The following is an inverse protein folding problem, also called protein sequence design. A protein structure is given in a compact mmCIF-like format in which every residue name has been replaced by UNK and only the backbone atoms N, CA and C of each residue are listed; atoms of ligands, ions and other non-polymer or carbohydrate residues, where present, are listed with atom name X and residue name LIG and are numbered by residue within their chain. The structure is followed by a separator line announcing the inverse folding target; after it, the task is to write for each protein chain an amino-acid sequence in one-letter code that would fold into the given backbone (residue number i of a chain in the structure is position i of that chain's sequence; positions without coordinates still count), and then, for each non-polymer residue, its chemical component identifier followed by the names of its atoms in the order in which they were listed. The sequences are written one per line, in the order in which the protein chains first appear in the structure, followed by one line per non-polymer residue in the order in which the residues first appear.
data_IF_445951169666
#
_entry.id   IF_445951169666
#
_cell.length_a   1.000
_cell.length_b   1.000
_cell.length_c   1.000
_cell.angle_alpha   90.00
_cell.angle_beta   90.00
_cell.angle_gamma   90.00
#
_symmetry.space_group_name_H-M   'P 1'
#
loop_
_entity.id
_entity.type
_entity.pdbx_description
1 polymer ?
#
# COMPACT_ATOMS: atom_id res chain seq x y z
N UNK A 1 -65.98 -22.56 -19.77
CA UNK A 1 -64.11 -22.75 -19.86
C UNK A 1 -63.76 -23.69 -18.99
N UNK A 2 -63.62 -24.44 -18.93
CA UNK A 2 -63.17 -25.31 -18.52
C UNK A 2 -61.19 -25.13 -17.90
N UNK A 3 -60.55 -26.25 -16.93
CA UNK A 3 -61.25 -27.41 -16.14
C UNK A 3 -59.38 -27.58 -15.36
N UNK A 4 -59.48 -27.87 -14.08
CA UNK A 4 -58.43 -28.45 -13.69
C UNK A 4 -56.94 -28.26 -13.98
N UNK A 5 -56.19 -28.58 -12.96
CA UNK A 5 -55.65 -29.61 -11.80
C UNK A 5 -55.28 -29.09 -10.75
N UNK A 6 -55.54 -29.69 -9.47
CA UNK A 6 -55.74 -30.62 -8.56
C UNK A 6 -54.08 -31.11 -7.99
N UNK A 7 -54.15 -31.87 -6.89
CA UNK A 7 -53.19 -32.63 -6.40
C UNK A 7 -52.28 -31.70 -5.04
N UNK A 8 -52.44 -32.00 -3.71
CA UNK A 8 -52.44 -32.87 -3.07
C UNK A 8 -51.20 -33.51 -2.92
N UNK A 9 -50.69 -33.66 -1.98
CA UNK A 9 -49.22 -34.50 -1.20
C UNK A 9 -49.13 -34.56 -0.36
N UNK A 10 -49.46 -34.23 1.33
CA UNK A 10 -49.63 -34.67 2.13
C UNK A 10 -48.33 -35.98 2.38
N UNK A 11 -47.00 -35.93 2.44
CA UNK A 11 -46.07 -37.04 2.63
C UNK A 11 -45.34 -36.75 4.11
N UNK A 12 -46.03 -37.65 5.32
CA UNK A 12 -45.83 -38.34 6.53
C UNK A 12 -44.35 -39.05 6.26
N UNK A 13 -43.58 -38.73 6.74
CA UNK A 13 -42.22 -39.34 6.95
C UNK A 13 -42.27 -39.90 8.07
N UNK A 14 -42.59 -41.47 8.62
CA UNK A 14 -42.39 -42.39 9.63
C UNK A 14 -41.01 -42.31 9.84
N UNK A 15 -40.69 -42.20 11.12
CA UNK A 15 -39.42 -42.36 11.96
C UNK A 15 -39.39 -43.71 12.80
N UNK A 16 -38.81 -44.65 11.82
CA UNK A 16 -38.33 -46.07 12.68
C UNK A 16 -36.37 -45.69 12.43
N UNK A 17 -36.06 -46.09 13.16
CA UNK A 17 -34.61 -46.16 13.89
C UNK A 17 -33.96 -46.88 13.00
N UNK A 18 -32.70 -46.57 12.77
CA UNK A 18 -31.81 -47.91 12.32
C UNK A 18 -30.48 -47.16 12.20
N UNK A 19 -29.50 -46.67 12.74
CA UNK A 19 -27.86 -46.72 12.37
C UNK A 19 -27.30 -47.14 11.41
N UNK A 20 -26.77 -46.01 10.73
CA UNK A 20 -25.33 -46.08 10.10
C UNK A 20 -25.13 -44.75 9.77
N UNK A 21 -23.92 -44.42 10.82
CA UNK A 21 -23.21 -42.89 10.39
C UNK A 21 -22.37 -43.79 9.57
N UNK A 22 -21.97 -43.51 8.54
CA UNK A 22 -21.05 -43.59 7.41
C UNK A 22 -20.85 -42.08 7.51
N UNK A 23 -19.51 -42.35 7.74
CA UNK A 23 -18.94 -40.95 7.68
C UNK A 23 -18.21 -40.83 6.41
N UNK A 24 -19.20 -40.04 5.34
CA UNK A 24 -18.96 -39.42 3.73
C UNK A 24 -17.91 -38.29 4.32
N UNK A 25 -16.46 -38.58 4.46
CA UNK A 25 -16.07 -37.75 4.26
C UNK A 25 -16.01 -36.58 3.28
N UNK A 26 -16.44 -35.37 3.55
CA UNK A 26 -16.25 -34.33 2.54
C UNK A 26 -15.48 -33.84 2.63
N UNK A 27 -14.60 -34.68 1.04
CA UNK A 27 -13.17 -33.83 0.40
C UNK A 27 -13.55 -32.39 0.21
N UNK A 28 -13.69 -31.21 1.05
CA UNK A 28 -13.61 -30.19 0.38
C UNK A 28 -12.89 -30.24 -0.46
N UNK A 29 -12.62 -29.26 -1.20
CA UNK A 29 -12.38 -29.41 -2.56
C UNK A 29 -11.28 -28.26 -2.12
N UNK A 30 -10.08 -28.70 -1.87
CA UNK A 30 -8.85 -27.97 -1.97
C UNK A 30 -9.04 -26.18 -3.24
N UNK A 31 -9.65 -25.31 -2.53
CA UNK A 31 -9.81 -23.84 -3.05
C UNK A 31 -8.64 -23.38 -3.42
N UNK A 32 -7.86 -23.92 -4.58
CA UNK A 32 -6.50 -23.07 -4.79
C UNK A 32 -6.92 -21.83 -5.35
N UNK A 33 -7.46 -21.02 -4.81
CA UNK A 33 -7.92 -19.95 -5.74
C UNK A 33 -8.71 -18.82 -4.60
N UNK A 34 -8.56 -18.65 -3.57
CA UNK A 34 -9.04 -17.50 -2.75
C UNK A 34 -7.97 -16.66 -3.40
N UNK A 35 -8.95 -15.68 -4.33
CA UNK A 35 -8.73 -13.93 -4.52
C UNK A 35 -8.35 -13.56 -2.77
N UNK A 36 -6.98 -12.81 -2.70
CA UNK A 36 -6.65 -12.54 -1.49
C UNK A 36 -7.33 -11.22 -1.26
N UNK A 37 -8.34 -11.29 -0.43
CA UNK A 37 -9.02 -9.79 0.11
C UNK A 37 -8.53 -8.92 0.61
N UNK A 38 -7.13 -8.49 0.44
CA UNK A 38 -6.07 -7.46 0.42
C UNK A 38 -5.89 -6.69 -0.95
N UNK A 39 -6.50 -7.47 -1.70
CA UNK A 39 -6.00 -6.55 -3.43
C UNK A 39 -7.67 -6.37 -3.72
N UNK A 40 -8.65 -6.28 -3.05
CA UNK A 40 -9.86 -6.38 -3.92
C UNK A 40 -9.98 -4.82 -3.87
N UNK A 41 -9.59 -3.70 -3.19
CA UNK A 41 -9.57 -2.52 -3.54
C UNK A 41 -8.01 -1.91 -3.05
N UNK A 42 -7.84 -0.92 -4.00
CA UNK A 42 -6.07 -0.29 -3.60
C UNK A 42 -6.19 0.49 -2.20
N UNK A 43 -5.30 -0.07 -1.31
CA UNK A 43 -5.57 0.68 -0.14
C UNK A 43 -3.94 0.74 1.07
N UNK A 44 -4.55 1.56 1.37
CA UNK A 44 -2.96 2.04 2.64
C UNK A 44 -3.06 0.55 3.61
N UNK A 45 -2.02 -0.20 3.63
CA UNK A 45 -2.48 -1.55 4.50
C UNK A 45 -1.73 -1.38 5.91
N UNK A 46 -0.29 -0.47 5.64
CA UNK A 46 0.62 -0.18 6.50
C UNK A 46 1.03 1.09 6.36
N UNK A 47 1.31 2.18 7.36
CA UNK A 47 1.79 3.22 7.61
C UNK A 47 2.54 2.95 9.24
N UNK A 48 3.80 2.91 9.51
CA UNK A 48 4.41 3.25 10.34
C UNK A 48 5.83 3.63 10.65
N UNK A 49 5.55 5.40 11.46
CA UNK A 49 6.78 6.29 11.19
C UNK A 49 7.34 5.06 12.86
N UNK A 50 8.83 5.72 12.12
CA UNK A 50 9.90 5.54 13.18
C UNK A 50 11.03 6.78 13.97
N UNK A 51 10.87 6.53 15.39
CA UNK A 51 11.62 7.88 16.33
C UNK A 51 12.30 8.58 14.93
N UNK A 52 12.56 9.75 15.57
CA UNK A 52 12.57 10.85 15.22
C UNK A 52 14.13 10.90 15.41
N UNK A 53 15.30 11.24 14.49
CA UNK A 53 16.41 10.72 15.11
C UNK A 53 17.74 11.87 14.66
N UNK A 54 18.61 12.71 15.50
CA UNK A 54 19.79 13.35 14.81
C UNK A 54 20.54 12.35 13.46
N UNK A 55 20.27 12.83 12.01
CA UNK A 55 20.97 12.32 11.42
C UNK A 55 21.53 12.93 10.04
N UNK A 56 23.06 13.05 10.52
CA UNK A 56 23.75 14.21 9.68
C UNK A 56 24.12 13.71 7.78
N UNK A 57 23.12 12.01 8.00
CA UNK A 57 22.89 12.29 6.07
C UNK A 57 21.91 11.45 6.19
N UNK A 58 21.06 12.50 4.84
CA UNK A 58 19.68 11.93 4.38
C UNK A 58 19.46 10.37 3.97
N UNK A 59 19.36 9.16 3.96
CA UNK A 59 18.74 8.09 4.04
C UNK A 59 18.35 8.06 2.13
N UNK A 60 19.01 7.45 1.43
CA UNK A 60 18.09 7.52 -0.22
C UNK A 60 17.03 6.86 0.23
N UNK A 61 15.91 7.29 -0.57
CA UNK A 61 14.68 7.05 -0.63
C UNK A 61 14.49 5.36 -1.42
N UNK A 62 13.96 4.40 -0.82
CA UNK A 62 13.83 3.01 -1.14
C UNK A 62 12.79 2.86 -1.67
N UNK A 63 12.46 1.95 -2.61
CA UNK A 63 11.32 1.37 -2.86
C UNK A 63 11.80 -0.12 -3.37
N UNK A 64 9.93 -1.09 -3.62
CA UNK A 64 10.63 -2.31 -3.47
C UNK A 64 9.11 -2.58 -3.83
N UNK A 65 8.74 -3.36 -4.92
CA UNK A 65 7.82 -3.66 -5.40
C UNK A 65 7.37 -5.48 -5.50
N UNK A 66 6.57 -5.91 -4.88
CA UNK A 66 7.29 -7.20 -5.24
C UNK A 66 6.32 -7.81 -6.25
N UNK A 67 6.23 -8.75 -6.53
CA UNK A 67 5.96 -9.84 -7.59
C UNK A 67 4.67 -9.15 -7.65
N UNK A 68 4.29 -9.29 -9.13
CA UNK A 68 2.84 -9.38 -9.44
C UNK A 68 2.09 -10.94 -8.93
N UNK A 69 1.41 -10.62 -8.08
CA UNK A 69 0.28 -11.90 -7.64
C UNK A 69 -1.31 -11.77 -8.64
N UNK A 70 -2.41 -12.87 -9.05
CA UNK A 70 -3.03 -12.43 -9.94
C UNK A 70 -4.53 -11.24 -9.08
N UNK A 71 -4.25 -11.31 -7.97
CA UNK A 71 -4.91 -10.71 -7.56
C UNK A 71 -4.65 -8.68 -7.13
N UNK A 72 -3.23 -8.70 -7.56
CA UNK A 72 -2.99 -7.38 -7.60
C UNK A 72 -0.88 -7.05 -7.07
N UNK A 73 -0.76 -6.20 -6.67
CA UNK A 73 0.78 -5.92 -6.41
C UNK A 73 0.88 -5.31 -4.89
N UNK A 74 1.73 -5.60 -4.13
CA UNK A 74 2.26 -4.87 -2.68
C UNK A 74 3.53 -4.26 -2.79
N UNK A 75 3.32 -3.10 -2.73
CA UNK A 75 4.16 -1.76 -2.78
C UNK A 75 4.76 -1.78 -1.11
N UNK A 76 6.14 -2.11 -1.07
CA UNK A 76 6.90 -1.20 0.31
C UNK A 76 7.88 0.19 -0.26
N UNK A 77 7.62 0.90 1.12
CA UNK A 77 8.38 1.76 0.60
C UNK A 77 9.27 2.37 2.06
N UNK A 78 10.56 2.67 1.84
CA UNK A 78 11.24 3.16 2.71
C UNK A 78 11.59 4.11 2.45
N UNK A 79 11.16 5.14 3.37
CA UNK A 79 11.46 7.00 3.19
C UNK A 79 12.15 7.37 4.38
N UNK A 80 12.72 8.65 4.28
CA UNK A 80 13.06 9.60 5.16
C UNK A 80 12.59 11.01 4.80
N UNK A 81 12.27 11.58 5.75
CA UNK A 81 11.73 13.16 5.59
C UNK A 81 12.61 13.77 7.03
N UNK A 82 13.02 15.05 6.40
CA UNK A 82 13.13 15.94 7.13
C UNK A 82 12.49 16.51 8.27
N UNK A 83 12.75 16.84 9.59
CA UNK A 83 11.51 17.69 10.31
C UNK A 83 12.54 18.21 11.24
N UNK A 84 11.68 19.62 12.20
CA UNK A 84 12.38 20.55 12.80
C UNK A 84 12.10 20.23 14.20
N UNK A 85 11.27 19.05 14.72
CA UNK A 85 11.26 18.87 16.36
C UNK A 85 10.88 17.06 16.75
N UNK A 86 11.30 17.13 17.77
CA UNK A 86 11.50 16.12 18.08
C UNK A 86 10.42 14.75 18.68
N UNK A 87 9.13 15.75 18.73
CA UNK A 87 8.23 15.50 18.57
C UNK A 87 7.13 15.74 17.82
N UNK A 88 7.29 16.03 16.57
CA UNK A 88 6.92 15.72 15.02
C UNK A 88 6.73 14.68 14.90
N UNK A 89 4.75 14.46 14.57
CA UNK A 89 3.90 13.34 14.00
C UNK A 89 3.81 13.25 12.54
N UNK A 90 3.67 11.70 12.12
CA UNK A 90 3.28 11.85 10.68
C UNK A 90 2.12 11.06 10.74
N UNK A 91 1.13 11.52 9.24
CA UNK A 91 0.07 10.45 8.94
C UNK A 91 0.69 10.36 7.63
N UNK A 92 -0.21 9.62 7.10
CA UNK A 92 -0.13 9.05 5.02
C UNK A 92 -1.90 8.59 5.09
N UNK A 93 -2.28 9.64 4.25
CA UNK A 93 -3.31 9.10 3.39
C UNK A 93 -3.01 8.86 1.67
N UNK A 94 -3.73 7.90 1.01
CA UNK A 94 -3.76 7.33 -0.04
C UNK A 94 -4.97 7.46 -1.12
N UNK A 95 -5.00 8.70 -1.72
CA UNK A 95 -5.83 8.61 -2.99
C UNK A 95 -5.68 8.21 -4.04
N UNK A 96 -6.71 8.26 -4.88
CA UNK A 96 -7.15 8.03 -6.43
C UNK A 96 -7.05 9.16 -7.16
N UNK A 97 -6.69 9.58 -8.02
CA UNK A 97 -6.46 10.98 -8.97
C UNK A 97 -6.78 10.28 -10.41
N UNK A 98 -6.72 9.03 -10.67
CA UNK A 98 -6.83 8.32 -12.27
C UNK A 98 -6.99 6.75 -11.78
N UNK A 99 -7.52 6.26 -13.27
CA UNK A 99 -7.11 4.85 -13.49
C UNK A 99 -5.79 4.34 -13.08
N UNK A 100 -5.54 3.07 -12.48
CA UNK A 100 -4.11 3.02 -12.30
C UNK A 100 -2.99 4.45 -11.36
N UNK A 101 -3.76 5.33 -11.03
CA UNK A 101 -2.87 6.69 -10.85
C UNK A 101 -3.21 6.64 -8.92
N UNK A 102 -2.31 6.85 -7.95
CA UNK A 102 -2.59 6.87 -6.63
C UNK A 102 -1.37 7.70 -6.38
N UNK A 103 -1.76 8.67 -5.39
CA UNK A 103 -1.16 9.89 -4.77
C UNK A 103 -1.19 9.23 -3.13
N UNK A 104 -0.03 8.81 -2.82
CA UNK A 104 0.63 8.93 -1.07
C UNK A 104 0.74 10.19 -0.73
N UNK A 105 -0.44 10.76 -0.07
CA UNK A 105 0.26 12.20 0.96
C UNK A 105 0.91 11.78 2.53
N UNK A 106 2.18 12.45 2.63
CA UNK A 106 2.31 11.94 3.66
C UNK A 106 2.58 13.52 4.50
N UNK A 107 1.65 13.83 5.36
CA UNK A 107 1.59 14.78 6.37
C UNK A 107 2.33 14.87 7.75
N UNK A 108 3.26 16.09 8.03
CA UNK A 108 3.64 16.58 9.09
C UNK A 108 2.84 16.98 9.88
N UNK A 109 2.65 16.60 10.90
CA UNK A 109 2.32 18.03 12.44
C UNK A 109 3.15 18.25 13.10
N UNK A 110 3.23 19.18 13.06
CA UNK A 110 4.99 20.12 13.88
C UNK A 110 4.74 19.68 15.02
N UNK A 111 6.02 18.96 15.55
CA UNK A 111 6.19 19.22 16.86
C UNK A 111 6.86 20.65 18.07
N UNK A 112 7.03 20.96 19.23
CA UNK A 112 7.09 21.94 19.84
C UNK A 112 8.78 21.87 20.71
N UNK A 113 9.55 20.41 20.23
CA UNK A 113 10.50 20.10 20.79
C UNK A 113 11.83 20.13 20.03
N UNK A 114 12.22 21.71 19.97
CA UNK A 114 13.71 21.71 19.00
C UNK A 114 14.89 20.96 19.22
N UNK A 115 15.74 20.64 18.03
CA UNK A 115 16.80 20.08 18.51
C UNK A 115 18.13 20.85 18.37
N UNK A 116 19.41 20.41 18.72
CA UNK A 116 20.48 21.24 17.97
C UNK A 116 21.09 19.97 17.08
N UNK A 117 20.22 19.51 16.23
CA UNK A 117 20.97 18.71 15.37
C UNK A 117 20.05 18.69 14.30
N UNK A 118 20.34 17.85 13.20
CA UNK A 118 19.31 18.24 11.77
C UNK A 118 18.82 16.65 12.37
N UNK A 119 17.49 17.13 11.97
CA UNK A 119 16.17 15.53 12.43
C UNK A 119 15.50 15.10 11.22
N UNK A 120 15.46 13.67 11.30
CA UNK A 120 14.79 12.89 10.12
C UNK A 120 13.92 11.94 10.94
N UNK A 121 12.43 12.11 10.22
CA UNK A 121 11.77 10.94 11.07
C UNK A 121 12.16 9.67 9.62
N UNK A 122 12.05 8.14 10.10
CA UNK A 122 11.84 7.43 8.86
C UNK A 122 10.59 6.76 8.93
N UNK A 123 10.17 6.47 7.82
CA UNK A 123 8.79 5.62 7.59
C UNK A 123 9.23 4.47 6.79
N UNK A 124 7.91 3.33 6.76
CA UNK A 124 7.97 2.54 5.83
C UNK A 124 6.17 2.49 5.51
N UNK A 125 5.83 2.38 4.59
CA UNK A 125 4.71 2.35 3.71
C UNK A 125 4.54 0.43 3.40
N UNK A 126 3.27 -0.06 3.53
CA UNK A 126 2.47 -1.37 2.44
C UNK A 126 1.55 -0.61 1.97
N UNK A 127 1.71 -0.80 0.57
CA UNK A 127 0.47 -0.53 -0.36
C UNK A 127 -0.17 -1.93 -0.61
N UNK A 128 -1.47 -1.94 -0.77
CA UNK A 128 -1.68 -2.97 -1.24
C UNK A 128 -2.56 -2.34 -3.09
N UNK A 129 -2.19 -2.61 -4.25
CA UNK A 129 -2.39 -2.22 -5.38
C UNK A 129 -3.95 -3.15 -5.91
N UNK A 130 -4.87 -2.70 -6.46
CA UNK A 130 -5.70 -3.94 -6.94
C UNK A 130 -5.52 -3.96 -8.52
N UNK A 131 -4.70 -3.59 -9.38
CA UNK A 131 -4.16 -3.62 -10.47
C UNK A 131 -3.02 -4.37 -10.95
N UNK A 132 -2.77 -5.76 -10.88
CA UNK A 132 -1.37 -6.34 -11.32
C UNK A 132 -0.90 -6.11 -12.78
N UNK A 133 -1.70 -5.26 -14.02
CA UNK A 133 -0.23 -4.74 -14.81
C UNK A 133 0.56 -3.49 -14.88
N UNK A 134 -0.17 -2.16 -14.62
CA UNK A 134 0.58 -1.05 -14.59
C UNK A 134 -0.09 0.11 -13.53
N UNK A 135 0.63 1.02 -12.84
CA UNK A 135 0.41 1.10 -12.21
C UNK A 135 1.13 2.69 -11.70
N UNK A 136 0.93 3.63 -11.56
CA UNK A 136 1.85 4.85 -11.12
C UNK A 136 1.37 5.25 -9.81
N UNK A 137 2.27 5.78 -9.05
CA UNK A 137 2.09 6.12 -7.13
C UNK A 137 3.14 7.44 -7.13
N UNK A 138 2.40 8.21 -7.06
CA UNK A 138 3.32 9.84 -6.59
C UNK A 138 3.15 9.94 -5.13
N UNK A 139 4.60 10.16 -4.50
CA UNK A 139 4.90 10.52 -3.35
C UNK A 139 4.93 11.87 -3.09
N UNK A 140 4.17 12.66 -2.55
CA UNK A 140 4.35 14.08 -1.49
C UNK A 140 4.56 14.09 -0.02
N UNK A 141 5.03 14.63 0.21
CA UNK A 141 5.40 15.39 1.77
C UNK A 141 4.41 16.84 1.66
N UNK A 142 3.76 16.71 2.37
CA UNK A 142 3.19 18.52 2.84
C UNK A 142 3.02 18.96 1.08
N UNK A 143 2.35 18.40 0.45
CA UNK A 143 1.91 19.00 -1.05
C UNK A 143 2.96 19.10 -1.95
N UNK A 144 4.24 18.14 -1.17
CA UNK A 144 5.46 18.43 -2.54
C UNK A 144 5.88 17.05 -2.88
N UNK A 145 5.77 16.98 -4.22
CA UNK A 145 6.20 15.99 -4.39
C UNK A 145 8.01 15.48 -4.25
N UNK A 146 8.13 14.34 -3.76
CA UNK A 146 9.34 14.02 -3.40
C UNK A 146 9.79 12.59 -4.28
N UNK A 147 8.70 11.81 -4.53
CA UNK A 147 9.39 10.85 -5.68
C UNK A 147 7.55 10.18 -6.92
N UNK A 148 8.20 9.77 -7.69
CA UNK A 148 7.04 9.14 -8.21
C UNK A 148 7.69 7.51 -8.73
N UNK A 149 6.66 6.32 -8.84
CA UNK A 149 7.20 4.74 -8.77
C UNK A 149 6.38 4.81 -9.74
N UNK A 150 6.56 3.56 -10.54
CA UNK A 150 5.84 3.00 -11.78
C UNK A 150 6.02 1.62 -11.48
N UNK A 151 5.23 0.89 -12.31
CA UNK A 151 5.14 -0.25 -12.44
C UNK A 151 4.71 -0.66 -14.05
N UNK A 152 5.52 -1.17 -14.76
CA UNK A 152 5.03 -1.69 -16.34
C UNK A 152 4.65 -3.62 -16.08
N UNK A 153 3.71 -3.71 -16.91
CA UNK A 153 3.56 -5.40 -16.85
C UNK A 153 4.49 -6.75 -17.67
N UNK A 154 5.34 -5.44 -18.40
CA UNK A 154 7.00 -6.27 -18.54
C UNK A 154 7.91 -6.52 -17.32
N UNK A 155 8.19 -5.51 -16.40
CA UNK A 155 9.23 -5.43 -15.33
C UNK A 155 8.87 -6.66 -14.30
N UNK A 156 9.58 -7.62 -14.44
CA UNK A 156 9.78 -8.99 -13.65
C UNK A 156 10.31 -8.37 -12.41
N UNK A 157 10.86 -7.08 -12.60
CA UNK A 157 11.90 -6.79 -11.31
C UNK A 157 11.81 -5.20 -11.52
N UNK A 158 10.82 -4.38 -10.94
CA UNK A 158 10.57 -2.89 -11.13
C UNK A 158 11.25 -2.00 -10.48
N UNK A 159 12.36 -1.81 -11.02
CA UNK A 159 13.94 -1.06 -10.28
C UNK A 159 12.75 0.76 -10.35
N UNK A 160 12.63 0.60 -8.31
CA UNK A 160 12.25 1.95 -8.43
C UNK A 160 12.95 3.47 -8.72
N UNK A 161 12.93 3.83 -9.73
CA UNK A 161 13.54 5.25 -9.92
C UNK A 161 13.29 6.69 -8.97
N UNK A 162 13.54 6.71 -7.73
CA UNK A 162 13.29 8.06 -6.77
C UNK A 162 14.25 8.89 -7.87
N UNK A 163 13.20 9.82 -8.40
CA UNK A 163 13.79 10.77 -8.95
C UNK A 163 13.38 11.77 -7.93
N UNK A 164 14.45 12.03 -6.64
CA UNK A 164 14.82 13.05 -5.75
C UNK A 164 14.78 14.47 -6.78
N UNK A 165 13.68 15.22 -6.42
CA UNK A 165 13.66 16.74 -6.78
C UNK A 165 14.24 17.54 -5.97
N UNK A 166 15.15 17.58 -5.01
CA UNK A 166 16.56 18.13 -4.70
C UNK A 166 16.52 19.70 -5.41
N UNK A 167 15.56 20.37 -4.91
CA UNK A 167 15.85 21.90 -4.79
C UNK A 167 17.23 21.73 -4.04
N UNK A 168 18.19 22.13 -4.81
CA UNK A 168 19.28 22.39 -4.12
C UNK A 168 19.47 24.35 -4.08
N UNK A 169 18.99 24.70 -3.08
CA UNK A 169 18.89 26.46 -2.69
C UNK A 169 20.67 26.07 -2.90
N UNK A 170 21.43 26.51 -3.85
CA UNK A 170 22.83 26.36 -4.10
C UNK A 170 23.14 28.20 -3.79
N UNK A 171 23.65 27.58 -2.61
CA UNK A 171 24.24 29.37 -1.89
C UNK A 171 24.90 29.12 -2.62
N UNK A 172 25.37 31.10 -3.58
CA UNK A 172 26.26 31.13 -4.69
C UNK A 172 27.68 31.64 -3.59
N UNK A 173 28.61 30.44 -4.05
CA UNK A 173 30.08 30.63 -3.68
C UNK A 173 30.35 31.71 -4.63
N UNK A 174 30.40 32.98 -5.08
CA UNK A 174 31.28 33.50 -5.78
C UNK A 174 32.39 33.81 -5.55
N UNK A 175 33.47 32.62 -5.69
CA UNK A 175 35.11 32.35 -5.39
C UNK A 175 35.62 32.97 -6.99
N UNK A 176 35.69 34.11 -6.70
CA UNK A 176 36.04 35.24 -7.79
C UNK A 176 37.74 35.10 -7.55
N UNK A 177 38.46 34.72 -8.43
CA UNK A 177 39.91 34.59 -8.23
C UNK A 177 40.23 35.12 -10.34
N UNK A 178 41.55 35.63 -9.96
CA UNK A 178 41.86 36.50 -11.10
C UNK A 178 41.87 37.74 -10.93
N UNK A 179 43.26 38.76 -11.15
CA UNK A 179 43.96 39.17 -11.73
C UNK A 179 45.16 39.80 -10.95
#
# INVERSE_FOLDING_TARGET
MDRRYALAGLLTIVAVGGVATVAVGSATPLQFGGEDPAFEETSLHTFEPIDTRCAKERTAPDATVSRPVPAGRRVHLNQTIAVDAHDTTLSASLDRFGPGRYVLDVARDPGAASANCDLSVRYNVTLNVSTPEEFTLVVTHDDRLVGTYFSDADASGGSASASAGGSAGGSSAASDRET
#
